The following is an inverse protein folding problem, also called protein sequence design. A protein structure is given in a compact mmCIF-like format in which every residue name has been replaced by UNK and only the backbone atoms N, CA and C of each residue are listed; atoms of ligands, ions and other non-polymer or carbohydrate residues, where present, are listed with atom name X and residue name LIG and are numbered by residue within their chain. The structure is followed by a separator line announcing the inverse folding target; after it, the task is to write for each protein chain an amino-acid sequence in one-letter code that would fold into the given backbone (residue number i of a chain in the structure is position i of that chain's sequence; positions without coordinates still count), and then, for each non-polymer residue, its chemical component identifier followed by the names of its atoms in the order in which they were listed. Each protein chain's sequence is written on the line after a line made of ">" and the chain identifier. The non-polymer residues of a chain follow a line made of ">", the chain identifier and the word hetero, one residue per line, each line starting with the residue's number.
data_IF_675139510581
#
_entry.id   IF_675139510581
#
_cell.length_a   1.000
_cell.length_b   1.000
_cell.length_c   1.000
_cell.angle_alpha   90.00
_cell.angle_beta   90.00
_cell.angle_gamma   90.00
#
_symmetry.space_group_name_H-M   'P 1'
#
loop_
_entity.id
_entity.type
_entity.pdbx_description
1 polymer ?
#
# COMPACT_ATOMS: atom_id res chain seq x y z
N UNK A 1 24.89 -11.09 -28.81
CA UNK A 1 23.49 -11.02 -28.64
C UNK A 1 22.32 -11.33 -27.44
N UNK A 2 22.51 -13.04 -28.20
CA UNK A 2 21.82 -14.39 -27.33
C UNK A 2 22.52 -14.07 -25.71
N UNK A 3 23.50 -14.23 -25.77
CA UNK A 3 24.43 -14.50 -24.25
C UNK A 3 24.35 -13.27 -23.29
N UNK A 4 23.94 -11.88 -24.13
CA UNK A 4 23.96 -10.77 -22.96
C UNK A 4 22.41 -10.91 -22.21
N UNK A 5 21.52 -11.38 -23.15
CA UNK A 5 20.04 -11.38 -22.97
C UNK A 5 19.90 -12.33 -21.90
N UNK A 6 20.87 -13.68 -21.43
CA UNK A 6 21.10 -15.06 -20.53
C UNK A 6 21.03 -14.04 -19.75
N UNK A 7 22.28 -13.51 -19.18
CA UNK A 7 22.39 -12.92 -17.95
C UNK A 7 21.75 -11.90 -17.54
N UNK A 8 21.22 -10.94 -18.29
CA UNK A 8 20.04 -9.96 -17.43
C UNK A 8 19.07 -10.42 -17.20
N UNK A 9 18.52 -11.88 -17.57
CA UNK A 9 17.16 -12.60 -17.65
C UNK A 9 17.60 -13.45 -15.93
N UNK A 10 19.14 -13.86 -15.97
CA UNK A 10 19.57 -14.00 -14.81
C UNK A 10 20.03 -12.94 -13.31
N UNK A 11 20.30 -11.89 -13.97
CA UNK A 11 20.44 -11.52 -13.04
C UNK A 11 18.68 -10.83 -12.33
N UNK A 12 17.79 -10.79 -13.36
CA UNK A 12 16.43 -10.20 -12.73
C UNK A 12 15.71 -11.52 -11.96
N UNK A 13 16.35 -12.38 -12.26
CA UNK A 13 15.63 -13.70 -11.25
C UNK A 13 16.36 -13.59 -10.08
N UNK A 14 17.46 -13.65 -10.19
CA UNK A 14 18.08 -13.83 -8.65
C UNK A 14 17.80 -12.31 -7.44
N UNK A 15 17.91 -11.37 -8.52
CA UNK A 15 16.85 -10.00 -7.20
C UNK A 15 15.39 -10.35 -7.69
N UNK A 16 14.58 -10.78 -7.84
CA UNK A 16 13.36 -11.46 -7.78
C UNK A 16 13.37 -12.56 -6.52
N UNK A 17 14.56 -13.27 -6.40
CA UNK A 17 14.36 -14.43 -5.59
C UNK A 17 15.03 -13.54 -3.95
N UNK A 18 16.00 -12.90 -4.42
CA UNK A 18 17.00 -11.94 -3.24
C UNK A 18 16.03 -11.11 -2.11
N UNK A 19 14.74 -10.35 -3.32
CA UNK A 19 13.83 -9.49 -2.30
C UNK A 19 12.98 -10.29 -1.94
N UNK A 20 12.54 -11.50 -2.47
CA UNK A 20 11.00 -12.63 -1.58
C UNK A 20 11.79 -12.63 -0.49
N UNK A 21 12.99 -12.86 -0.07
CA UNK A 21 13.55 -13.28 1.31
C UNK A 21 13.62 -11.93 2.53
N UNK A 22 13.26 -10.74 2.03
CA UNK A 22 13.92 -9.72 2.66
C UNK A 22 12.18 -9.86 3.77
N UNK A 23 12.73 -9.01 4.46
CA UNK A 23 12.07 -8.45 5.38
C UNK A 23 11.69 -7.07 5.77
N UNK A 24 10.30 -7.00 6.73
CA UNK A 24 10.45 -5.09 7.08
C UNK A 24 11.49 -4.93 7.73
N UNK A 25 12.35 -3.60 7.04
CA UNK A 25 13.30 -3.36 8.01
C UNK A 25 12.98 -1.40 8.56
N UNK A 26 12.78 -1.61 10.04
CA UNK A 26 11.98 -0.82 10.83
C UNK A 26 12.82 0.58 10.82
N UNK A 27 14.34 0.20 10.61
CA UNK A 27 15.48 1.60 10.10
C UNK A 27 14.99 2.15 8.90
N UNK A 28 14.47 1.05 7.95
CA UNK A 28 14.49 1.86 6.58
C UNK A 28 13.16 2.48 6.77
N UNK A 29 12.10 1.98 7.00
CA UNK A 29 10.68 2.69 7.22
C UNK A 29 10.72 3.68 7.83
N UNK A 30 12.16 3.87 9.36
CA UNK A 30 11.93 5.39 9.82
C UNK A 30 12.48 6.13 8.95
N UNK A 31 13.54 6.16 8.06
CA UNK A 31 14.28 7.11 7.39
C UNK A 31 13.42 7.38 6.06
N UNK A 32 12.95 6.41 5.51
CA UNK A 32 11.93 7.30 4.39
C UNK A 32 10.77 7.77 4.94
N UNK A 33 10.27 7.53 6.03
CA UNK A 33 8.81 7.94 6.63
C UNK A 33 9.18 9.51 6.93
N UNK A 34 10.90 9.90 7.22
CA UNK A 34 11.05 11.17 8.04
C UNK A 34 11.88 12.24 6.33
N UNK A 35 12.14 11.32 5.15
CA UNK A 35 12.52 11.99 4.01
C UNK A 35 10.67 12.28 3.21
N UNK A 36 10.04 11.75 3.37
CA UNK A 36 8.60 11.99 3.42
C UNK A 36 8.02 13.01 4.16
N UNK A 37 8.32 12.90 4.80
CA UNK A 37 7.50 14.16 5.98
C UNK A 37 8.62 15.09 5.93
N UNK A 38 9.63 15.18 5.34
CA UNK A 38 10.56 16.74 4.83
C UNK A 38 9.57 17.46 4.01
N UNK A 39 9.52 16.66 3.15
CA UNK A 39 8.96 17.75 1.96
C UNK A 39 7.57 17.95 2.29
N UNK A 40 7.54 19.40 1.87
CA UNK A 40 6.81 20.50 2.25
C UNK A 40 5.19 20.28 2.41
N UNK A 41 4.67 19.09 1.63
CA UNK A 41 3.33 18.68 2.09
C UNK A 41 2.94 17.89 2.81
N UNK A 42 3.66 17.02 3.10
CA UNK A 42 3.79 15.94 4.26
C UNK A 42 3.91 16.18 5.82
N UNK A 43 4.25 17.82 6.15
CA UNK A 43 4.65 18.17 7.35
C UNK A 43 3.54 17.55 8.49
N UNK A 44 3.04 17.76 8.38
CA UNK A 44 1.43 17.72 8.95
C UNK A 44 0.24 17.25 8.75
N UNK A 45 0.52 15.31 8.57
CA UNK A 45 -0.20 14.29 8.31
C UNK A 45 -1.27 14.38 9.94
N UNK A 46 -2.51 14.42 10.07
CA UNK A 46 -2.98 14.34 11.25
C UNK A 46 -3.98 12.68 10.96
N UNK A 47 -4.38 12.50 11.38
CA UNK A 47 -5.19 11.06 11.87
C UNK A 47 -6.70 11.42 11.83
N UNK A 48 -7.88 11.72 11.53
CA UNK A 48 -8.89 11.90 12.62
C UNK A 48 -9.09 10.88 12.40
N UNK A 49 -9.80 10.33 13.89
CA UNK A 49 -10.58 9.06 13.29
C UNK A 49 -11.98 9.78 14.02
N UNK A 50 -13.16 9.63 12.70
CA UNK A 50 -14.82 9.83 12.94
C UNK A 50 -15.68 8.88 13.99
N UNK A 51 -15.34 7.65 14.31
CA UNK A 51 -15.67 6.62 14.95
C UNK A 51 -14.43 6.16 15.94
N UNK A 52 -14.88 5.75 16.94
CA UNK A 52 -13.76 4.71 17.70
C UNK A 52 -13.62 3.45 17.31
N UNK A 53 -12.26 3.43 16.98
CA UNK A 53 -11.72 1.88 16.74
C UNK A 53 -11.03 1.37 17.94
N UNK A 54 -11.78 0.46 18.54
CA UNK A 54 -10.28 -0.49 19.54
C UNK A 54 -9.30 -1.34 19.23
N UNK A 55 -8.46 -1.27 20.03
CA UNK A 55 -7.25 -2.54 19.33
C UNK A 55 -7.58 -3.29 18.98
N UNK A 56 -8.30 -3.90 19.64
CA UNK A 56 -8.75 -5.49 19.52
C UNK A 56 -9.80 -5.82 18.03
N UNK A 57 -10.79 -4.93 17.81
CA UNK A 57 -10.77 -4.88 16.64
C UNK A 57 -10.08 -5.24 15.45
N UNK A 58 -10.59 -5.94 14.72
CA UNK A 58 -10.38 -6.77 13.38
C UNK A 58 -10.39 -6.24 12.37
N UNK A 59 -9.20 -5.14 11.78
CA UNK A 59 -9.47 -4.24 10.38
C UNK A 59 -9.12 -4.10 9.36
N UNK A 60 -9.85 -4.08 8.67
CA UNK A 60 -9.47 -3.57 6.86
C UNK A 60 -9.29 -2.22 6.47
N UNK A 61 -8.54 -1.54 6.69
CA UNK A 61 -8.46 -0.37 5.72
C UNK A 61 -8.29 -0.42 4.72
N UNK A 62 -9.27 0.40 4.44
CA UNK A 62 -9.44 1.09 2.83
C UNK A 62 -9.42 1.97 2.35
N UNK A 63 -7.87 2.37 1.66
CA UNK A 63 -7.26 3.63 1.62
C UNK A 63 -7.94 4.36 0.02
N UNK A 64 -8.15 5.71 0.40
CA UNK A 64 -8.38 6.20 -0.84
C UNK A 64 -8.33 7.76 -0.65
N UNK A 65 -7.98 8.47 -2.08
CA UNK A 65 -7.47 7.95 -3.33
C UNK A 65 -6.47 7.34 -3.44
N UNK A 66 -5.97 6.40 -4.50
CA UNK A 66 -4.85 6.17 -4.64
C UNK A 66 -3.71 6.89 -4.72
N UNK A 67 -3.79 7.87 -5.55
CA UNK A 67 -2.97 8.94 -6.23
C UNK A 67 -1.83 8.22 -7.12
N UNK A 68 -0.96 9.08 -7.49
CA UNK A 68 -0.06 8.47 -8.13
C UNK A 68 0.98 7.10 -7.61
N UNK A 69 1.43 7.31 -5.95
CA UNK A 69 2.13 6.97 -5.58
C UNK A 69 1.75 6.18 -4.09
N UNK A 70 0.64 6.62 -3.73
CA UNK A 70 -0.18 6.02 -2.24
C UNK A 70 0.66 6.38 -0.93
N UNK A 71 1.25 7.94 -1.56
CA UNK A 71 2.52 8.18 -0.15
C UNK A 71 1.76 8.38 1.56
N UNK A 72 0.08 8.51 1.28
CA UNK A 72 -0.35 8.64 2.41
C UNK A 72 -0.74 6.83 3.06
N UNK A 73 -0.71 5.50 2.53
CA UNK A 73 -0.82 4.77 2.95
C UNK A 73 0.54 4.31 3.86
N UNK A 74 1.70 4.66 2.93
CA UNK A 74 3.55 4.62 3.07
C UNK A 74 3.58 5.50 4.62
N UNK A 75 2.65 6.35 4.75
CA UNK A 75 3.08 7.19 5.92
C UNK A 75 2.52 6.15 6.91
N UNK A 76 0.80 6.01 7.03
CA UNK A 76 0.15 5.49 7.84
C UNK A 76 0.47 4.23 8.11
N UNK A 77 1.57 3.35 6.89
CA UNK A 77 1.97 2.14 7.59
C UNK A 77 2.92 2.29 9.15
N UNK A 78 3.25 3.41 9.27
CA UNK A 78 4.04 3.90 10.66
C UNK A 78 3.72 4.16 11.37
N UNK A 79 2.39 4.75 11.54
CA UNK A 79 1.71 5.23 12.53
C UNK A 79 1.98 3.87 13.21
N UNK A 80 2.64 3.83 14.46
CA UNK A 80 2.45 2.44 15.73
C UNK A 80 1.62 2.89 16.99
N UNK A 81 0.72 3.70 16.66
CA UNK A 81 -0.52 4.35 17.84
C UNK A 81 -1.67 3.52 17.11
N UNK A 82 -3.01 2.99 17.69
CA UNK A 82 -4.25 2.84 17.95
C UNK A 82 -4.16 1.91 17.05
N UNK A 83 -5.61 1.46 16.39
CA UNK A 83 -5.40 0.16 15.26
C UNK A 83 -5.00 0.02 14.07
N UNK A 84 -4.22 0.97 13.88
CA UNK A 84 -3.29 0.73 12.90
C UNK A 84 -1.78 0.00 12.87
N UNK A 85 -1.79 0.08 14.64
CA UNK A 85 -0.78 -0.58 15.17
C UNK A 85 -0.42 -1.93 14.77
N UNK A 86 0.76 -2.20 13.92
CA UNK A 86 1.09 -3.96 13.02
C UNK A 86 0.18 -3.63 11.78
N UNK A 87 0.05 -2.81 11.63
CA UNK A 87 -1.27 -3.21 9.76
C UNK A 87 -0.44 -3.67 9.20
N UNK A 88 -0.52 -4.91 8.07
CA UNK A 88 0.01 -5.08 7.10
C UNK A 88 -0.45 -4.19 5.87
N UNK A 89 0.47 -3.48 5.04
CA UNK A 89 0.09 -2.74 3.97
C UNK A 89 -0.19 -4.28 2.82
N UNK A 90 -1.23 -4.01 1.76
CA UNK A 90 -1.22 -5.01 0.96
C UNK A 90 -1.02 -4.19 -0.72
N UNK A 91 0.01 -4.61 -1.70
CA UNK A 91 0.10 -3.86 -2.35
C UNK A 91 -0.02 -5.00 -3.56
N UNK A 92 0.32 -4.66 -4.76
CA UNK A 92 0.12 -5.41 -6.25
C UNK A 92 1.10 -6.32 -6.54
N UNK A 93 1.37 -7.36 -6.65
CA UNK A 93 2.08 -8.02 -6.45
C UNK A 93 2.68 -7.79 -7.89
N UNK A 94 2.62 -7.50 -8.76
CA UNK A 94 3.26 -7.48 -10.45
C UNK A 94 4.27 -6.14 -9.78
N UNK A 95 3.81 -5.11 -8.70
CA UNK A 95 4.89 -3.85 -8.24
C UNK A 95 5.80 -4.71 -7.22
N UNK A 96 5.52 -5.71 -6.82
CA UNK A 96 6.26 -6.56 -5.74
C UNK A 96 7.64 -7.57 -6.29
N UNK A 97 7.25 -7.40 -7.82
CA UNK A 97 8.13 -8.53 -8.73
C UNK A 97 8.96 -7.29 -9.26
N UNK A 98 9.14 -6.16 -9.46
CA UNK A 98 9.68 -5.22 -10.15
C UNK A 98 11.13 -4.99 -9.08
N UNK A 99 12.17 -5.05 -10.04
CA UNK A 99 13.59 -4.58 -9.38
C UNK A 99 13.46 -2.95 -8.63
N UNK A 100 14.01 -2.67 -7.32
CA UNK A 100 14.04 -2.06 -6.57
C UNK A 100 12.83 -1.60 -6.19
N UNK A 101 11.34 -1.03 -6.87
CA UNK A 101 10.40 -1.39 -6.27
C UNK A 101 9.84 -2.31 -5.44
N UNK A 102 9.38 -3.62 -5.83
CA UNK A 102 9.86 -4.71 -4.74
C UNK A 102 10.69 -4.59 -3.72
N UNK A 103 11.88 -4.17 -4.32
CA UNK A 103 12.86 -4.15 -3.03
C UNK A 103 12.28 -2.98 -1.90
N UNK A 104 11.65 -1.73 -1.95
CA UNK A 104 11.45 -0.68 -1.35
C UNK A 104 9.97 -1.15 -0.78
N UNK A 105 9.24 -1.87 -1.53
CA UNK A 105 7.77 -2.28 -0.82
C UNK A 105 8.51 -3.34 -0.12
N UNK A 106 8.88 -4.53 0.04
CA UNK A 106 9.41 -5.53 0.78
C UNK A 106 9.60 -4.63 2.57
N UNK A 107 11.09 -4.37 1.98
CA UNK A 107 11.70 -3.68 2.61
C UNK A 107 10.81 -2.44 3.95
N UNK A 108 9.55 -2.24 3.34
CA UNK A 108 8.67 -1.49 3.78
C UNK A 108 7.60 -2.54 4.88
N UNK A 109 7.47 -3.42 4.41
CA UNK A 109 6.63 -4.72 5.03
C UNK A 109 5.52 -4.92 3.87
N UNK A 110 5.30 -4.46 3.20
CA UNK A 110 4.50 -4.26 1.92
C UNK A 110 4.20 -5.92 1.78
N UNK A 111 2.87 -6.55 1.80
CA UNK A 111 2.60 -7.90 1.26
C UNK A 111 1.71 -7.56 -0.08
N UNK A 112 2.39 -8.85 -1.10
CA UNK A 112 1.16 -9.04 -2.32
C UNK A 112 0.20 -9.13 -1.89
N UNK A 113 -1.04 -8.39 -2.33
CA UNK A 113 -2.39 -8.75 -2.64
C UNK A 113 -2.84 -9.52 -3.66
N UNK A 114 -3.05 -11.23 -2.46
CA UNK A 114 -3.86 -12.32 -3.71
C UNK A 114 -4.80 -13.02 -2.79
N UNK A 115 -5.46 -13.77 -2.64
CA UNK A 115 -6.29 -14.97 -1.93
C UNK A 115 -5.14 -15.30 -0.71
N UNK A 116 -4.11 -16.04 -1.26
CA UNK A 116 -3.26 -16.65 -0.32
C UNK A 116 -2.79 -16.14 0.92
N UNK A 117 -2.12 -14.86 0.64
CA UNK A 117 -1.78 -14.21 1.49
C UNK A 117 -3.20 -12.66 2.64
N UNK A 118 -4.07 -12.90 1.75
CA UNK A 118 -5.23 -12.31 2.44
C UNK A 118 -5.71 -13.32 3.40
N UNK A 119 -6.15 -14.69 3.11
CA UNK A 119 -6.79 -15.30 4.31
C UNK A 119 -5.21 -16.10 4.87
N UNK A 120 -4.25 -15.96 4.73
CA UNK A 120 -3.10 -15.83 5.81
C UNK A 120 -3.27 -14.81 6.92
N UNK A 121 -3.40 -13.84 6.46
CA UNK A 121 -3.07 -12.64 7.48
C UNK A 121 -4.34 -12.23 8.40
N UNK A 122 -6.04 -12.82 7.98
CA UNK A 122 -6.78 -12.45 7.69
C UNK A 122 -7.42 -13.54 9.04
N UNK A 123 -6.43 -14.98 8.75
CA UNK A 123 -7.02 -15.94 9.67
C UNK A 123 -6.06 -15.85 10.83
N UNK A 124 -4.79 -15.23 11.36
CA UNK A 124 -4.38 -14.52 12.30
C UNK A 124 -4.76 -13.27 12.54
N UNK A 125 -5.65 -12.95 12.37
CA UNK A 125 -6.31 -12.12 13.03
C UNK A 125 -5.78 -10.46 12.93
N UNK A 126 -4.54 -10.25 11.97
CA UNK A 126 -3.91 -8.70 11.68
C UNK A 126 -4.51 -8.29 10.87
N UNK A 127 -4.51 -6.83 11.58
CA UNK A 127 -5.17 -5.68 10.75
C UNK A 127 -4.55 -5.62 9.35
N UNK A 128 -5.28 -5.18 8.19
CA UNK A 128 -4.52 -5.15 6.92
C UNK A 128 -5.12 -4.03 6.44
N UNK A 129 -4.03 -2.84 5.45
CA UNK A 129 -4.20 -2.29 4.61
C UNK A 129 -4.33 -2.39 3.01
N UNK A 130 -5.29 -1.83 2.59
CA UNK A 130 -4.86 -1.95 0.59
C UNK A 130 -5.75 -0.82 0.03
N UNK A 131 -5.39 -0.47 -0.38
CA UNK A 131 -5.69 0.40 -1.84
C UNK A 131 -7.01 -0.30 -2.73
N UNK A 132 -8.24 -0.36 -2.75
CA UNK A 132 -9.41 -1.15 -3.26
C UNK A 132 -9.52 -0.60 -4.71
N UNK A 133 -9.27 0.71 -4.99
CA UNK A 133 -9.06 0.82 -6.80
C UNK A 133 -8.22 0.20 -7.24
N UNK A 134 -6.91 0.32 -6.72
CA UNK A 134 -5.82 -0.54 -7.27
C UNK A 134 -5.23 0.50 -8.55
N UNK A 135 -3.90 0.05 -9.45
CA UNK A 135 -3.86 0.37 -10.03
C UNK A 135 -4.89 1.55 -11.20
N UNK A 136 -5.33 0.97 -11.92
CA UNK A 136 -7.21 1.45 -12.22
C UNK A 136 -7.11 3.32 -11.71
N UNK A 137 -7.25 3.01 -10.53
CA UNK A 137 -7.63 4.45 -10.09
C UNK A 137 -6.26 5.01 -9.60
N UNK A 138 -5.26 4.72 -10.05
CA UNK A 138 -3.84 5.59 -9.78
C UNK A 138 -3.84 6.42 -11.22
N UNK A 139 -4.34 5.61 -12.54
CA UNK A 139 -4.35 6.04 -13.99
C UNK A 139 -5.38 7.19 -14.05
N UNK A 140 -6.68 7.48 -12.64
CA UNK A 140 -7.56 8.04 -12.87
C UNK A 140 -7.30 9.22 -12.00
N UNK A 141 -6.40 9.18 -11.10
CA UNK A 141 -5.58 10.31 -10.84
C UNK A 141 -5.40 11.53 -11.37
N UNK A 142 -6.00 12.83 -10.74
CA UNK A 142 -6.30 14.54 -12.04
C UNK A 142 -5.90 15.47 -10.31
N UNK A 143 -5.09 16.40 -10.68
CA UNK A 143 -5.36 16.98 -10.00
C UNK A 143 -5.94 17.75 -8.88
N UNK A 144 -7.20 17.85 -10.03
CA UNK A 144 -8.58 18.94 -9.62
C UNK A 144 -9.50 18.30 -9.01
N UNK A 145 -9.75 17.34 -8.76
CA UNK A 145 -10.71 16.08 -8.43
C UNK A 145 -10.67 14.93 -8.11
N UNK A 146 -11.15 14.33 -6.99
CA UNK A 146 -11.11 12.79 -6.23
C UNK A 146 -11.76 11.98 -7.16
N UNK A 147 -10.61 11.25 -7.83
CA UNK A 147 -11.52 10.12 -8.41
C UNK A 147 -11.39 8.87 -7.90
N UNK A 148 -12.93 8.06 -7.35
CA UNK A 148 -11.99 6.69 -6.83
C UNK A 148 -12.74 5.64 -7.65
N UNK A 149 -11.95 4.44 -7.90
CA UNK A 149 -12.58 3.13 -8.21
C UNK A 149 -12.88 2.00 -7.82
N UNK A 150 -14.31 1.73 -7.19
CA UNK A 150 -14.42 1.06 -6.02
C UNK A 150 -15.65 -0.08 -6.53
N UNK A 151 -16.19 0.12 -7.35
CA UNK A 151 -17.87 0.00 -7.46
C UNK A 151 -17.52 -1.81 -7.87
N UNK A 152 -16.55 -1.95 -9.02
CA UNK A 152 -16.29 -3.00 -9.52
C UNK A 152 -15.40 -4.04 -8.45
N UNK A 153 -14.84 -3.59 -7.28
CA UNK A 153 -13.58 -3.44 -5.98
C UNK A 153 -14.12 -4.45 -5.20
N UNK A 154 -15.31 -5.90 -5.67
CA UNK A 154 -16.02 -6.64 -4.15
C UNK A 154 -15.01 -7.29 -3.95
N UNK A 155 -13.35 -7.82 -3.55
CA UNK A 155 -13.39 -8.89 -3.65
C UNK A 155 -12.47 -8.87 -1.90
N UNK A 156 -12.56 -7.73 -1.65
CA UNK A 156 -11.59 -7.59 -0.25
C UNK A 156 -13.31 -7.31 0.35
N UNK A 157 -14.33 -6.98 0.46
CA UNK A 157 -15.62 -7.21 1.18
C UNK A 157 -15.83 -8.75 1.49
N UNK A 158 -15.59 -9.50 0.06
CA UNK A 158 -16.10 -10.97 0.66
C UNK A 158 -14.82 -11.43 1.67
N UNK A 159 -13.66 -11.06 1.27
CA UNK A 159 -12.80 -11.64 2.64
C UNK A 159 -13.32 -10.80 4.02
N UNK A 160 -13.53 -9.79 4.06
CA UNK A 160 -14.20 -8.95 5.35
C UNK A 160 -14.76 -9.78 6.27
N UNK A 161 -16.11 -10.20 5.07
CA UNK A 161 -17.59 -10.72 5.79
C UNK A 161 -16.84 -12.21 6.19
N UNK A 162 -16.04 -12.94 5.25
CA UNK A 162 -15.54 -14.65 5.89
C UNK A 162 -14.83 -14.31 7.08
N UNK A 163 -13.99 -13.30 7.18
CA UNK A 163 -13.30 -13.39 8.72
C UNK A 163 -13.30 -12.19 9.54
N UNK A 164 -14.66 -11.92 9.56
CA UNK A 164 -15.67 -11.45 10.77
C UNK A 164 -14.61 -10.15 10.97
N UNK A 165 -14.17 -9.23 9.28
CA UNK A 165 -13.51 -7.66 10.12
C UNK A 165 -14.46 -6.97 9.83
N UNK A 166 -14.54 -5.73 10.44
CA UNK A 166 -14.71 -4.62 10.20
C UNK A 166 -13.99 -4.03 9.09
N UNK A 167 -14.14 -3.33 7.81
CA UNK A 167 -14.25 -1.95 6.32
C UNK A 167 -14.26 -0.72 7.12
N UNK A 168 -13.04 -0.23 7.09
CA UNK A 168 -12.92 1.18 7.75
C UNK A 168 -12.23 1.89 7.03
N UNK A 169 -13.14 2.78 5.99
CA UNK A 169 -12.99 3.90 4.77
C UNK A 169 -11.65 5.07 5.31
N UNK A 170 -10.94 5.15 4.96
CA UNK A 170 -9.91 6.34 5.16
C UNK A 170 -9.54 6.98 4.04
N UNK A 171 -9.96 8.10 4.28
CA UNK A 171 -9.66 9.46 3.26
C UNK A 171 -8.70 10.13 3.71
N UNK A 172 -8.03 9.80 2.18
CA UNK A 172 -6.40 11.14 1.81
C UNK A 172 -6.56 12.17 1.22
N UNK A 173 -6.94 13.19 2.22
CA UNK A 173 -6.63 14.22 1.69
C UNK A 173 -5.77 15.03 1.54
N UNK A 174 -5.93 15.28 -0.46
CA UNK A 174 -4.76 15.94 -0.71
C UNK A 174 -3.86 14.61 -1.47
N UNK A 175 -4.10 13.32 -1.27
CA UNK A 175 -3.20 12.59 -1.73
C UNK A 175 -3.11 12.57 -3.02
N UNK A 176 -4.07 13.58 -3.95
CA UNK A 176 -4.21 13.16 -5.49
C UNK A 176 -3.75 14.97 -5.90
N UNK A 177 -3.11 16.07 -5.09
CA UNK A 177 -2.46 16.74 -5.15
C UNK A 177 -1.11 16.82 -5.33
N UNK A 178 -0.33 15.38 -5.25
CA UNK A 178 1.29 15.27 -4.76
C UNK A 178 1.87 15.38 -6.20
N UNK A 179 1.50 14.97 -7.25
CA UNK A 179 1.41 15.24 -8.14
C UNK A 179 0.79 15.79 -9.41
N UNK A 180 1.54 16.34 -10.30
CA UNK A 180 0.91 17.58 -11.35
C UNK A 180 0.55 16.44 -12.25
N UNK A 181 -0.15 16.17 -12.79
CA UNK A 181 -0.90 15.04 -13.83
C UNK A 181 -1.31 16.16 -14.83
N UNK A 182 -0.40 15.48 -16.44
CA UNK A 182 -1.00 15.89 -17.68
C UNK A 182 -1.86 15.43 -18.52
N UNK A 183 -2.93 16.09 -18.79
CA UNK A 183 -3.41 15.13 -20.53
C UNK A 183 -3.23 15.47 -21.11
N UNK A 184 -2.89 14.20 -22.25
CA UNK A 184 -2.52 14.20 -23.78
C UNK A 184 -3.98 13.63 -24.21
N UNK A 185 -4.07 15.21 -24.88
CA UNK A 185 -5.44 15.13 -25.72
C UNK A 185 -4.89 14.14 -26.95
#
# INVERSE_FOLDING_TARGET
>A
MITLNIYICLFYVMVIVLQAQLKQSKGYVRFVTQVIQARRGLKEVKLIYEEEIKPEDKCMFGFFPHGVLAATVLVFMNFNNGPMKNMIGLGSRFLLTLPFVGLFGRLWGLQAVNAHSIKTLLGKGTNVGLLPGGFEEATLTVTDEIRVFIKERKGFIKYALEYNYGIYPVLAVNEHKYFSTFRYF
#
